data_IF_520828344550
#
_entry.id   IF_520828344550
#
_cell.length_a   1.000
_cell.length_b   1.000
_cell.length_c   1.000
_cell.angle_alpha   90.00
_cell.angle_beta   90.00
_cell.angle_gamma   90.00
#
_symmetry.space_group_name_H-M   'P 1'
#
loop_
_entity.id
_entity.type
_entity.pdbx_description
1 polymer ?
#
# COMPACT_ATOMS: atom_id res chain seq x y z
N UNK A 1 17.18 -12.73 -4.33
CA UNK A 1 16.63 -11.05 -3.27
C UNK A 1 16.15 -11.68 -1.36
N UNK A 2 14.79 -12.74 -1.73
CA UNK A 2 14.84 -13.64 -0.59
C UNK A 2 16.25 -14.52 0.01
N UNK A 3 16.87 -15.34 -0.77
CA UNK A 3 18.20 -16.22 -0.45
C UNK A 3 18.33 -15.58 0.01
N UNK A 4 19.04 -14.44 -0.33
CA UNK A 4 20.56 -13.88 0.32
C UNK A 4 20.26 -13.13 1.45
N UNK A 5 19.20 -12.82 2.12
CA UNK A 5 18.67 -12.36 3.06
C UNK A 5 18.66 -13.32 4.51
N UNK A 6 18.06 -14.11 4.28
CA UNK A 6 17.74 -15.51 4.69
C UNK A 6 19.18 -16.38 5.47
N UNK A 7 20.07 -16.23 4.60
CA UNK A 7 21.60 -16.86 4.18
C UNK A 7 22.31 -15.72 5.34
N UNK A 8 22.20 -14.55 4.97
CA UNK A 8 22.33 -13.24 5.57
C UNK A 8 22.20 -13.32 7.10
N UNK A 9 20.94 -13.23 7.64
CA UNK A 9 20.23 -13.27 9.21
C UNK A 9 20.33 -14.49 9.65
N UNK A 10 20.67 -15.68 9.11
CA UNK A 10 21.30 -17.33 9.35
C UNK A 10 22.60 -17.16 9.80
N UNK A 11 23.79 -16.59 9.05
CA UNK A 11 25.21 -16.11 9.17
C UNK A 11 25.46 -15.11 10.26
N UNK A 12 24.60 -14.58 10.67
CA UNK A 12 24.83 -13.15 11.28
C UNK A 12 24.34 -13.80 12.96
N UNK A 13 23.26 -14.52 12.68
CA UNK A 13 22.80 -15.05 14.20
C UNK A 13 23.85 -16.18 14.63
N UNK A 14 24.47 -17.00 13.34
CA UNK A 14 25.85 -18.34 14.01
C UNK A 14 27.27 -17.24 14.56
N UNK A 15 27.25 -15.86 14.14
CA UNK A 15 28.39 -14.65 14.49
C UNK A 15 28.08 -14.10 15.38
N UNK A 16 26.81 -14.04 16.09
CA UNK A 16 26.25 -13.40 17.26
C UNK A 16 25.95 -12.27 17.38
N UNK A 17 24.91 -12.32 16.29
CA UNK A 17 24.48 -10.88 16.02
C UNK A 17 22.88 -11.53 15.57
N UNK A 18 22.24 -11.89 17.13
CA UNK A 18 20.61 -12.17 16.99
C UNK A 18 20.06 -11.18 16.45
N UNK A 19 20.01 -10.06 17.08
CA UNK A 19 19.25 -9.03 16.77
C UNK A 19 19.37 -8.39 15.57
N UNK A 20 20.23 -8.39 14.75
CA UNK A 20 20.60 -7.99 13.29
C UNK A 20 20.10 -8.94 12.37
N UNK A 21 20.30 -10.01 12.46
CA UNK A 21 19.74 -11.72 11.92
C UNK A 21 18.08 -11.55 12.31
N UNK A 22 17.99 -11.05 13.35
CA UNK A 22 16.43 -11.20 13.86
C UNK A 22 15.71 -10.32 12.78
N UNK A 23 15.91 -9.08 12.94
CA UNK A 23 15.62 -7.90 12.34
C UNK A 23 15.48 -8.03 10.67
N UNK A 24 16.54 -8.55 10.14
CA UNK A 24 16.47 -8.99 8.74
C UNK A 24 16.22 -10.46 7.95
N UNK A 25 15.72 -11.18 9.05
CA UNK A 25 15.08 -12.33 8.99
C UNK A 25 13.37 -12.48 9.24
N UNK A 26 13.04 -11.56 9.91
CA UNK A 26 11.85 -11.01 9.96
C UNK A 26 11.07 -10.22 8.89
N UNK A 27 11.66 -9.25 8.27
CA UNK A 27 11.54 -8.95 6.52
C UNK A 27 11.52 -10.31 5.49
N UNK A 28 11.27 -11.23 6.02
CA UNK A 28 10.79 -12.66 5.09
C UNK A 28 9.92 -13.00 5.26
N UNK A 29 9.20 -12.68 6.56
CA UNK A 29 8.13 -13.90 6.75
C UNK A 29 6.70 -13.00 6.85
N UNK A 30 6.13 -13.18 5.61
CA UNK A 30 4.86 -13.05 5.71
C UNK A 30 4.46 -11.70 5.62
N UNK A 31 3.01 -10.86 5.32
CA UNK A 31 2.33 -9.82 5.52
C UNK A 31 2.67 -8.61 6.61
N UNK A 32 3.20 -9.31 7.22
CA UNK A 32 3.86 -8.24 8.84
C UNK A 32 5.33 -8.09 7.87
N UNK A 33 6.29 -9.06 6.96
CA UNK A 33 7.40 -8.45 6.91
C UNK A 33 7.40 -6.80 5.80
N UNK A 34 6.44 -6.73 5.43
CA UNK A 34 5.95 -5.54 4.08
C UNK A 34 5.88 -4.16 5.52
N UNK A 35 6.02 -4.67 6.65
CA UNK A 35 5.62 -3.77 7.70
C UNK A 35 7.23 -3.21 8.24
N UNK A 36 7.75 -4.23 8.14
CA UNK A 36 9.05 -4.51 8.99
C UNK A 36 10.43 -4.43 8.09
N UNK A 37 9.99 -4.70 7.04
CA UNK A 37 11.01 -3.83 5.62
C UNK A 37 11.52 -2.97 6.79
N UNK A 38 11.49 -1.69 6.85
CA UNK A 38 12.07 -0.20 7.33
C UNK A 38 13.63 -0.75 8.53
N UNK A 39 12.84 -1.71 9.06
CA UNK A 39 14.08 -1.64 9.79
C UNK A 39 14.72 -2.97 9.63
N UNK A 40 14.71 -3.83 8.56
CA UNK A 40 15.49 -4.50 8.09
C UNK A 40 16.59 -3.68 7.32
N UNK A 41 15.90 -2.58 6.76
CA UNK A 41 17.06 -1.99 6.16
C UNK A 41 17.57 -1.51 6.56
N UNK A 42 17.71 -0.39 7.85
CA UNK A 42 18.53 0.41 8.84
C UNK A 42 19.50 -1.01 9.40
N UNK A 43 18.99 -2.11 9.72
CA UNK A 43 19.95 -3.42 10.37
C UNK A 43 21.15 -3.40 9.17
N UNK A 44 20.43 -3.15 7.75
CA UNK A 44 21.66 -3.59 6.37
C UNK A 44 22.52 -2.06 6.54
N UNK A 45 21.84 -1.45 6.51
CA UNK A 45 22.53 0.27 6.89
C UNK A 45 23.64 -0.12 7.87
N UNK A 46 23.17 -0.05 9.04
CA UNK A 46 24.35 -0.32 10.07
C UNK A 46 25.20 -1.49 9.63
N UNK A 47 25.22 -2.25 9.31
CA UNK A 47 26.41 -3.39 9.04
C UNK A 47 27.13 -2.79 7.75
N UNK A 48 26.86 -2.06 7.04
CA UNK A 48 27.36 -1.55 5.70
C UNK A 48 28.45 -0.36 6.15
N UNK A 49 27.54 0.60 6.96
CA UNK A 49 28.21 1.93 7.69
C UNK A 49 29.49 1.01 8.81
N UNK A 50 29.26 -0.48 9.41
CA UNK A 50 30.31 -0.98 10.12
C UNK A 50 31.38 -1.57 8.89
N UNK A 51 30.97 -2.35 8.06
CA UNK A 51 32.15 -2.64 6.89
C UNK A 51 32.51 -2.07 5.97
N UNK A 52 32.61 -0.40 5.63
CA UNK A 52 32.65 0.95 5.14
C UNK A 52 32.43 0.24 3.15
N UNK A 53 30.85 -0.67 3.57
CA UNK A 53 30.74 -1.26 2.24
C UNK A 53 29.60 -0.47 1.58
N UNK A 54 29.21 -0.73 0.63
CA UNK A 54 27.82 -0.61 -0.04
C UNK A 54 26.15 -1.18 0.64
N UNK A 55 25.22 -0.04 1.19
CA UNK A 55 24.26 -0.58 1.93
C UNK A 55 23.35 -1.33 1.37
N UNK A 56 24.11 -2.33 0.52
CA UNK A 56 23.25 -4.17 -0.61
C UNK A 56 23.16 -4.87 0.56
N UNK A 57 22.05 -5.85 0.62
CA UNK A 57 22.41 -7.30 1.07
C UNK A 57 23.51 -7.77 0.90
N UNK A 58 23.92 -7.66 -0.86
CA UNK A 58 24.71 -8.34 -1.43
C UNK A 58 26.69 -7.89 -0.92
N UNK A 59 26.72 -6.61 -0.58
CA UNK A 59 27.88 -6.37 -0.73
C UNK A 59 28.08 -6.39 0.89
N UNK A 60 27.08 -6.41 1.93
CA UNK A 60 27.15 -6.33 3.27
C UNK A 60 27.13 -7.95 3.58
N UNK A 61 26.62 -8.96 2.42
CA UNK A 61 26.76 -10.38 2.49
C UNK A 61 28.52 -10.80 2.38
N UNK A 62 29.03 -10.27 0.98
CA UNK A 62 30.47 -10.04 1.10
C UNK A 62 31.44 -9.93 2.33
N UNK A 63 31.62 -8.98 2.40
CA UNK A 63 31.88 -7.97 3.68
C UNK A 63 31.94 -9.62 4.69
N UNK A 64 30.67 -9.98 5.20
CA UNK A 64 30.57 -10.45 6.44
C UNK A 64 31.01 -11.92 6.23
N UNK A 65 31.84 -12.35 4.93
CA UNK A 65 31.95 -13.41 4.03
C UNK A 65 33.63 -13.90 4.07
N UNK A 66 34.01 -12.71 3.93
CA UNK A 66 35.21 -12.18 3.54
C UNK A 66 36.42 -11.74 4.44
N UNK A 67 35.37 -10.93 5.47
CA UNK A 67 36.40 -9.77 6.15
C UNK A 67 37.29 -10.71 7.01
N UNK A 68 38.29 -10.84 7.58
CA UNK A 68 39.34 -10.78 8.54
C UNK A 68 39.04 -10.17 9.68
N UNK A 69 38.38 -11.17 10.74
CA UNK A 69 37.40 -10.01 12.13
C UNK A 69 36.27 -9.84 12.04
N UNK A 70 35.66 -10.47 10.78
CA UNK A 70 34.28 -10.20 10.85
C UNK A 70 33.04 -10.12 12.05
N UNK A 71 33.91 -11.21 12.81
CA UNK A 71 32.98 -11.48 14.38
C UNK A 71 33.30 -10.49 14.78
N UNK A 72 34.50 -9.14 15.27
CA UNK A 72 34.43 -8.33 15.73
C UNK A 72 33.42 -7.07 15.39
N UNK A 73 33.19 -7.25 14.45
CA UNK A 73 32.95 -5.97 13.63
C UNK A 73 31.24 -6.18 13.81
N UNK A 74 31.01 -7.19 13.49
CA UNK A 74 29.50 -7.83 13.80
C UNK A 74 28.95 -7.37 15.23
N UNK A 75 29.98 -7.83 16.44
CA UNK A 75 29.87 -7.54 17.20
C UNK A 75 29.65 -6.21 18.01
N UNK A 76 30.64 -5.16 17.46
CA UNK A 76 30.23 -3.79 17.36
C UNK A 76 28.60 -3.52 17.11
N UNK A 77 28.66 -3.11 15.59
CA UNK A 77 27.37 -3.51 14.85
C UNK A 77 25.84 -4.11 15.92
N UNK A 78 26.43 -5.01 15.98
CA UNK A 78 24.99 -5.54 16.97
C UNK A 78 24.55 -4.72 18.31
N UNK A 79 25.49 -4.35 18.77
CA UNK A 79 26.43 -3.43 20.60
C UNK A 79 25.21 -1.82 20.06
N UNK A 80 26.00 -1.44 18.68
CA UNK A 80 25.19 -0.47 18.46
C UNK A 80 23.76 0.04 17.87
N UNK A 81 23.56 -1.74 17.03
CA UNK A 81 21.80 -1.36 16.69
C UNK A 81 20.84 -1.67 18.41
N UNK A 82 21.65 -2.56 19.15
CA UNK A 82 21.00 -2.70 20.69
C UNK A 82 20.46 -1.15 21.20
N UNK A 83 21.72 -0.47 21.00
CA UNK A 83 21.33 1.22 21.70
C UNK A 83 20.56 2.09 20.55
N UNK A 84 20.44 1.89 19.33
CA UNK A 84 19.71 2.50 18.08
C UNK A 84 18.44 1.79 17.75
N UNK A 85 18.23 0.62 18.28
CA UNK A 85 16.77 0.31 18.01
C UNK A 85 15.08 0.61 18.71
N UNK A 86 14.87 1.50 20.08
CA UNK A 86 13.99 2.31 20.28
C UNK A 86 13.98 3.10 19.05
N UNK A 87 15.11 4.22 18.58
CA UNK A 87 15.05 5.46 17.73
C UNK A 87 14.66 4.74 16.31
N UNK A 88 15.22 3.44 15.86
CA UNK A 88 14.77 3.04 14.45
C UNK A 88 13.25 2.13 14.58
N UNK A 89 12.77 2.10 15.73
CA UNK A 89 11.34 1.50 16.22
C UNK A 89 10.24 2.78 15.77
N UNK A 90 10.60 4.09 16.55
CA UNK A 90 9.84 5.55 17.11
C UNK A 90 10.17 5.66 15.18
N UNK A 91 11.01 5.85 14.46
CA UNK A 91 10.73 6.42 13.21
C UNK A 91 10.21 5.16 12.21
N UNK A 92 10.01 3.91 12.49
CA UNK A 92 9.21 2.98 11.52
C UNK A 92 8.05 3.57 12.12
N UNK A 93 7.47 3.71 13.13
CA UNK A 93 6.13 3.88 13.87
C UNK A 93 5.46 5.14 12.96
N UNK A 94 6.26 5.89 12.92
CA UNK A 94 5.85 7.58 12.67
C UNK A 94 5.63 7.86 11.17
N UNK A 95 6.85 6.84 10.28
CA UNK A 95 6.09 6.12 8.51
C UNK A 95 5.15 5.84 8.65
N UNK A 96 4.82 4.67 9.08
CA UNK A 96 3.48 3.88 9.17
C UNK A 96 2.78 4.80 8.99
N UNK A 97 2.63 5.57 10.27
CA UNK A 97 1.66 6.71 10.84
C UNK A 97 1.49 7.85 9.72
N UNK A 98 1.95 8.78 9.57
CA UNK A 98 2.58 9.38 8.11
C UNK A 98 1.17 8.43 6.83
N UNK A 99 2.15 7.83 6.53
CA UNK A 99 1.16 7.03 5.62
C UNK A 99 -0.25 6.70 5.71
N UNK A 100 -0.97 6.10 7.03
CA UNK A 100 -1.95 6.06 7.84
C UNK A 100 -2.68 6.93 7.53
N UNK A 101 -2.35 8.28 7.70
CA UNK A 101 -2.82 9.35 7.86
C UNK A 101 -3.41 10.07 6.76
N UNK A 102 -2.25 9.83 5.92
CA UNK A 102 -2.72 10.38 4.12
C UNK A 102 -3.75 9.46 3.50
N UNK A 103 -3.41 8.03 4.11
CA UNK A 103 -4.70 6.98 3.33
C UNK A 103 -6.13 6.93 4.09
N UNK A 104 -5.94 7.43 5.20
CA UNK A 104 -6.78 8.22 6.05
C UNK A 104 -7.75 9.45 5.42
N UNK A 105 -7.10 10.15 5.37
CA UNK A 105 -7.38 11.41 4.82
C UNK A 105 -8.03 11.42 3.53
N UNK A 106 -7.17 10.34 2.39
CA UNK A 106 -7.78 9.87 1.15
C UNK A 106 -8.63 9.00 1.11
N UNK A 107 -8.83 8.15 1.45
CA UNK A 107 -9.77 7.24 2.10
C UNK A 107 -11.83 8.01 2.61
N UNK A 108 -11.51 8.64 3.24
CA UNK A 108 -12.14 9.26 4.36
C UNK A 108 -12.86 10.60 3.26
N UNK A 109 -12.51 11.49 2.52
CA UNK A 109 -12.66 12.29 1.47
C UNK A 109 -13.45 11.35 -0.15
N UNK A 110 -12.72 10.63 0.15
CA UNK A 110 -13.49 9.31 -1.12
C UNK A 110 -14.65 8.59 -0.94
N UNK A 111 -15.12 8.44 0.09
CA UNK A 111 -16.15 7.47 0.95
C UNK A 111 -17.04 8.79 0.94
N UNK A 112 -16.72 9.92 1.38
CA UNK A 112 -17.62 11.05 1.67
C UNK A 112 -18.46 11.58 0.04
N UNK A 113 -17.67 11.67 -0.87
CA UNK A 113 -17.63 12.21 -2.15
C UNK A 113 -18.53 10.45 -2.98
N UNK A 114 -18.48 9.51 -2.88
CA UNK A 114 -19.01 8.48 -2.95
C UNK A 114 -20.50 8.27 -2.39
N UNK A 115 -20.43 8.62 -1.20
CA UNK A 115 -21.86 8.79 -0.64
C UNK A 115 -22.74 9.88 -1.31
N UNK A 116 -21.95 11.14 -1.35
CA UNK A 116 -22.54 12.07 -2.26
C UNK A 116 -23.29 12.22 -3.46
N UNK A 117 -22.09 10.89 -4.47
CA UNK A 117 -22.96 10.58 -5.45
C UNK A 117 -23.85 9.48 -5.65
N UNK A 118 -23.92 8.73 -4.87
CA UNK A 118 -24.76 8.10 -4.90
C UNK A 118 -26.26 8.79 -4.29
N UNK A 119 -26.30 9.52 -3.22
CA UNK A 119 -27.68 10.44 -3.34
C UNK A 119 -28.35 10.71 -4.12
N UNK A 120 -27.13 11.90 -4.65
CA UNK A 120 -27.09 12.39 -6.31
C UNK A 120 -28.35 11.12 -7.10
N UNK A 121 -27.88 10.66 -6.90
CA UNK A 121 -28.46 9.51 -8.19
C UNK A 121 -29.39 8.96 -7.54
N UNK A 122 -29.85 8.42 -6.72
CA UNK A 122 -30.66 8.42 -5.84
C UNK A 122 -32.21 9.68 -5.95
N UNK A 123 -31.88 10.27 -5.51
CA UNK A 123 -32.82 11.85 -5.34
C UNK A 123 -32.87 11.73 -7.07
N UNK A 124 -32.09 11.95 -7.97
CA UNK A 124 -32.65 12.40 -8.96
C UNK A 124 -33.85 11.12 -9.87
N UNK A 125 -33.79 9.55 -9.47
CA UNK A 125 -34.59 8.54 -9.53
C UNK A 125 -35.65 9.14 -9.21
N UNK A 126 -35.98 9.82 -7.78
CA UNK A 126 -36.93 9.58 -6.81
C UNK A 126 -37.77 11.40 -7.89
N UNK A 127 -37.14 11.97 -8.16
CA UNK A 127 -37.80 13.28 -9.13
C UNK A 127 -38.25 13.03 -10.04
N UNK A 128 -37.26 11.61 -10.76
CA UNK A 128 -38.24 11.52 -12.16
C UNK A 128 -39.24 10.58 -12.03
N UNK A 129 -39.36 10.00 -10.49
CA UNK A 129 -40.34 8.75 -10.16
C UNK A 129 -41.47 10.01 -9.94
N UNK A 130 -41.41 10.88 -8.90
CA UNK A 130 -42.44 12.04 -8.99
C UNK A 130 -42.90 12.63 -9.66
N UNK A 131 -42.61 12.98 -10.66
CA UNK A 131 -42.70 13.69 -12.23
C UNK A 131 -44.15 12.58 -12.84
N UNK A 132 -43.30 11.28 -13.14
CA UNK A 132 -44.11 10.51 -13.72
C UNK A 132 -45.39 10.06 -13.17
N UNK A 133 -45.35 10.14 -11.84
CA UNK A 133 -46.35 10.15 -10.76
C UNK A 133 -47.59 11.18 -11.07
N UNK A 134 -46.91 12.56 -10.37
CA UNK A 134 -47.30 13.47 -10.30
C UNK A 134 -47.34 14.82 -11.24
N UNK A 135 -46.91 14.28 -12.66
CA UNK A 135 -46.42 15.88 -13.23
C UNK A 135 -47.88 15.55 -14.18
N UNK A 136 -48.72 14.84 -14.94
CA UNK A 136 -49.93 14.89 -14.76
C UNK A 136 -50.80 16.07 -14.28
N UNK A 137 -50.89 15.60 -12.92
CA UNK A 137 -52.29 16.24 -12.03
C UNK A 137 -51.54 17.15 -11.04
N UNK A 138 -50.32 17.27 -11.33
CA UNK A 138 -49.94 18.98 -10.83
C UNK A 138 -49.80 19.98 -11.86
N UNK A 139 -49.97 19.65 -12.86
CA UNK A 139 -48.87 20.63 -13.58
C UNK A 139 -47.58 21.26 -14.27
N UNK A 140 -47.32 19.98 -13.24
CA UNK A 140 -45.70 19.97 -13.46
C UNK A 140 -45.52 19.42 -15.08
N UNK A 141 -45.45 19.81 -16.17
CA UNK A 141 -44.96 19.85 -17.11
C UNK A 141 -43.48 19.24 -17.48
N UNK A 142 -42.86 17.78 -17.79
CA UNK A 142 -41.17 17.83 -17.64
C UNK A 142 -40.97 18.30 -19.11
N UNK A 143 -39.81 19.47 -19.28
CA UNK A 143 -39.53 20.05 -20.53
C UNK A 143 -38.64 18.74 -21.64
N UNK A 144 -38.97 17.15 -21.32
CA UNK A 144 -38.05 16.37 -21.93
C UNK A 144 -38.94 15.27 -21.58
N UNK A 145 -38.93 14.67 -23.00
CA UNK A 145 -40.30 13.16 -22.93
C UNK A 145 -39.46 12.32 -21.78
N UNK A 146 -40.81 11.62 -20.74
CA UNK A 146 -40.24 10.92 -19.88
C UNK A 146 -38.88 9.72 -20.36
N UNK A 147 -39.08 9.44 -21.44
CA UNK A 147 -38.07 8.63 -22.21
C UNK A 147 -36.80 8.60 -22.24
N UNK A 148 -36.55 9.59 -22.66
CA UNK A 148 -35.47 10.90 -22.72
C UNK A 148 -34.77 11.04 -21.17
N UNK A 149 -35.18 11.68 -20.56
CA UNK A 149 -35.19 11.68 -19.21
C UNK A 149 -34.59 10.15 -18.42
N UNK A 150 -35.34 9.24 -18.73
CA UNK A 150 -34.82 7.73 -18.17
C UNK A 150 -33.74 7.05 -18.59
N UNK A 151 -33.48 7.50 -20.15
CA UNK A 151 -32.29 7.06 -21.00
C UNK A 151 -31.05 7.51 -20.27
N UNK A 152 -31.02 8.98 -20.44
CA UNK A 152 -30.13 10.07 -20.33
C UNK A 152 -29.37 9.30 -18.30
N UNK A 153 -30.57 9.60 -17.60
CA UNK A 153 -30.29 9.28 -16.19
C UNK A 153 -29.45 7.83 -16.11
N UNK A 154 -30.54 6.75 -16.53
CA UNK A 154 -29.85 5.52 -16.62
C UNK A 154 -28.49 4.97 -16.89
N UNK A 155 -27.89 5.93 -18.34
CA UNK A 155 -26.81 5.84 -18.63
C UNK A 155 -25.83 6.60 -17.46
N UNK A 156 -26.13 7.54 -16.49
CA UNK A 156 -25.50 7.88 -15.18
C UNK A 156 -25.36 7.15 -14.62
N UNK A 157 -26.23 6.60 -14.22
CA UNK A 157 -26.55 5.37 -12.95
C UNK A 157 -25.64 4.42 -13.47
N UNK A 158 -25.68 3.53 -14.85
CA UNK A 158 -24.59 2.70 -15.18
C UNK A 158 -23.50 2.94 -15.11
N UNK A 159 -23.22 4.16 -15.55
CA UNK A 159 -21.47 4.61 -15.95
C UNK A 159 -21.17 4.72 -14.17
N UNK A 160 -22.15 5.28 -13.15
CA UNK A 160 -21.77 5.11 -11.83
C UNK A 160 -21.60 4.06 -11.17
N UNK A 161 -22.23 3.21 -11.63
CA UNK A 161 -22.18 1.82 -11.10
C UNK A 161 -21.02 1.25 -11.60
N UNK A 162 -20.38 1.17 -12.99
CA UNK A 162 -19.22 0.09 -13.67
C UNK A 162 -17.89 0.85 -13.07
N UNK A 163 -17.77 2.36 -12.79
CA UNK A 163 -16.73 2.78 -12.38
C UNK A 163 -16.59 2.65 -10.71
N UNK A 164 -17.46 2.96 -9.80
CA UNK A 164 -17.91 3.45 -8.84
C UNK A 164 -18.24 2.24 -7.76
N UNK A 165 -18.82 1.26 -7.91
CA UNK A 165 -19.08 0.14 -7.57
C UNK A 165 -18.82 -0.92 -8.51
N UNK A 166 -18.34 -1.17 -9.24
CA UNK A 166 -17.94 -2.26 -10.15
C UNK A 166 -16.24 -2.11 -10.11
N UNK A 167 -15.75 -1.24 -9.24
CA UNK A 167 -14.47 -0.90 -9.92
C UNK A 167 -13.54 -2.08 -9.30
N UNK A 168 -13.52 -3.21 -8.87
CA UNK A 168 -13.36 -4.61 -8.17
C UNK A 168 -12.81 -5.30 -9.66
N UNK A 169 -13.92 -5.37 -10.24
CA UNK A 169 -14.33 -6.13 -11.39
C UNK A 169 -13.51 -5.71 -12.64
N UNK A 170 -13.27 -4.42 -13.15
CA UNK A 170 -13.15 -3.23 -14.20
C UNK A 170 -11.37 -3.40 -13.65
N UNK A 171 -11.43 -3.42 -12.23
CA UNK A 171 -9.43 -3.75 -12.47
C UNK A 171 -8.77 -4.86 -12.46
N UNK A 172 -9.87 -6.04 -12.16
CA UNK A 172 -9.37 -7.44 -12.67
C UNK A 172 -9.58 -7.76 -14.12
N UNK A 173 -10.73 -7.09 -14.98
CA UNK A 173 -10.56 -6.78 -16.48
C UNK A 173 -9.47 -6.02 -17.31
N UNK A 174 -9.51 -5.12 -16.32
CA UNK A 174 -8.45 -4.03 -17.24
C UNK A 174 -7.07 -4.86 -17.73
N UNK A 175 -6.67 -5.81 -17.09
CA UNK A 175 -5.70 -6.69 -17.48
C UNK A 175 -5.51 -7.77 -18.74
N UNK A 176 -6.90 -8.17 -18.56
CA UNK A 176 -7.22 -9.04 -19.60
C UNK A 176 -7.92 -8.69 -20.80
N UNK A 177 -8.21 -7.18 -21.07
CA UNK A 177 -8.68 -6.03 -22.27
C UNK A 177 -7.39 -5.65 -22.54
N UNK A 178 -6.16 -5.78 -22.11
CA UNK A 178 -4.92 -5.35 -22.91
C UNK A 178 -4.57 -3.44 -22.05
N UNK A 179 -5.14 -2.93 -21.57
CA UNK A 179 -5.26 -1.84 -20.46
C UNK A 179 -4.29 -1.94 -19.10
N UNK A 180 -2.98 -1.42 -19.59
CA UNK A 180 -2.04 -1.15 -18.25
C UNK A 180 -1.83 -2.87 -17.32
N UNK A 181 -0.37 -2.75 -16.95
CA UNK A 181 0.23 -2.40 -17.20
C UNK A 181 1.87 -3.31 -17.75
N UNK A 182 2.28 -2.84 -19.26
CA UNK A 182 3.16 -3.57 -19.26
C UNK A 182 4.55 -4.17 -17.68
N UNK A 183 4.60 -4.68 -17.47
CA UNK A 183 5.97 -5.15 -16.60
C UNK A 183 6.78 -4.20 -17.21
N UNK A 184 7.72 -3.63 -16.95
CA UNK A 184 9.16 -3.17 -16.91
C UNK A 184 10.14 -4.25 -16.87
N UNK A 185 10.58 -4.94 -17.80
CA UNK A 185 11.38 -5.84 -18.03
C UNK A 185 13.05 -5.09 -17.85
#
# INVERSE_FOLDING_TARGET
MSDILGTLATSLAKQGAPLLGGLIGTALGGPVGAAVGGLAGKAIESLADAFGVDPTPEAVKEAVDSSIGAADVIAEAEAQARAMLPIWQIEATRASEAQTVEIERGFGAWQFWRGAWQGLIITGWAVILLIALLGGNLGIRPLLPLPEMVSAWGSVTLTWLAVFNGGHTLKEIAPTLGFGRRGAR
#
